data_IF_754912030334
#
_entry.id   IF_754912030334
#
_cell.length_a   1.000
_cell.length_b   1.000
_cell.length_c   1.000
_cell.angle_alpha   90.00
_cell.angle_beta   90.00
_cell.angle_gamma   90.00
#
_symmetry.space_group_name_H-M   'P 1'
#
loop_
_entity.id
_entity.type
_entity.pdbx_description
1 polymer ?
#
# COMPACT_ATOMS: atom_id res chain seq x y z
N UNK A 1 -4.96 -9.64 0.21
CA UNK A 1 -5.71 -10.53 0.96
C UNK A 1 -6.42 -10.14 2.10
N UNK A 2 -7.12 -10.34 2.18
CA UNK A 2 -8.03 -9.85 3.53
C UNK A 2 -7.98 -10.91 4.13
N UNK A 3 -7.24 -11.62 5.40
CA UNK A 3 -7.08 -12.78 5.71
C UNK A 3 -6.91 -12.43 7.31
N UNK A 4 -7.55 -12.99 8.02
CA UNK A 4 -7.58 -13.18 9.86
C UNK A 4 -6.41 -13.54 10.04
N UNK A 5 -5.07 -12.68 10.27
CA UNK A 5 -4.10 -13.32 10.53
C UNK A 5 -2.90 -12.35 10.85
N UNK A 6 -2.21 -12.70 12.56
CA UNK A 6 -1.90 -11.55 12.92
C UNK A 6 -0.48 -10.92 11.46
N UNK A 7 -0.03 -11.71 10.52
CA UNK A 7 0.86 -11.26 9.52
C UNK A 7 0.44 -10.20 8.93
N UNK A 8 -0.95 -10.16 8.69
CA UNK A 8 -1.57 -9.07 7.51
C UNK A 8 -2.69 -8.08 8.25
N UNK A 9 -2.31 -8.43 9.96
CA UNK A 9 -3.31 -7.16 10.85
C UNK A 9 -2.37 -5.73 10.51
N UNK A 10 -3.41 -4.66 10.40
CA UNK A 10 -3.15 -3.35 10.19
C UNK A 10 -2.84 -2.66 11.38
N UNK A 11 -3.32 -3.19 12.44
CA UNK A 11 -3.51 -2.21 13.80
C UNK A 11 -1.85 -2.97 14.62
N UNK A 12 -2.13 -4.42 15.12
CA UNK A 12 -0.97 -5.09 15.64
C UNK A 12 0.52 -4.85 15.37
N UNK A 13 0.76 -4.67 13.61
CA UNK A 13 2.29 -4.30 13.58
C UNK A 13 2.54 -2.95 13.65
N UNK A 14 4.25 -2.76 14.06
CA UNK A 14 4.46 -1.97 13.91
C UNK A 14 4.45 -1.11 12.60
N UNK A 15 5.13 -1.68 11.81
CA UNK A 15 5.61 -1.79 10.09
C UNK A 15 4.41 -2.30 9.56
N UNK A 16 3.70 -0.67 8.76
CA UNK A 16 1.89 -1.91 8.10
C UNK A 16 2.80 -0.82 6.47
N UNK A 17 1.93 -1.87 5.37
CA UNK A 17 1.43 -1.42 4.14
C UNK A 17 -0.21 -1.09 3.84
N UNK A 18 -0.77 -0.40 3.26
CA UNK A 18 -2.03 -0.67 2.81
C UNK A 18 -1.70 -0.13 1.18
N UNK A 19 -2.43 -0.37 0.65
CA UNK A 19 -2.22 -0.30 -0.90
C UNK A 19 -4.30 0.24 -0.79
N UNK A 20 -4.46 1.32 -1.24
CA UNK A 20 -5.83 1.70 -1.52
C UNK A 20 -6.25 2.34 -2.54
N UNK A 21 -7.76 2.87 -3.08
CA UNK A 21 -8.01 3.46 -3.94
C UNK A 21 -7.77 5.08 -3.74
N UNK A 22 -7.46 6.05 -4.44
CA UNK A 22 -7.26 8.15 -3.72
C UNK A 22 -9.06 7.73 -4.20
N UNK A 23 -9.61 8.91 -3.35
CA UNK A 23 -10.69 9.98 -3.90
C UNK A 23 -10.37 10.39 -5.13
N UNK A 24 -11.44 10.07 -6.28
CA UNK A 24 -10.98 10.66 -7.38
C UNK A 24 -10.31 10.06 -8.06
N UNK A 25 -10.06 9.11 -8.22
CA UNK A 25 -9.32 8.04 -9.18
C UNK A 25 -8.25 8.32 -9.17
N UNK A 26 -7.63 7.13 -8.38
CA UNK A 26 -6.06 6.64 -8.18
C UNK A 26 -5.75 5.97 -7.28
N UNK A 27 -4.33 5.67 -7.23
CA UNK A 27 -4.04 4.27 -5.47
C UNK A 27 -2.98 5.46 -4.80
N UNK A 28 -3.47 4.87 -3.89
CA UNK A 28 -2.33 5.64 -2.47
C UNK A 28 -1.87 4.34 -2.10
N UNK A 29 -0.51 4.66 -1.75
CA UNK A 29 0.08 3.67 -0.50
C UNK A 29 0.10 4.03 0.15
N UNK A 30 -0.14 3.42 1.57
CA UNK A 30 0.38 4.43 2.44
C UNK A 30 0.89 3.03 3.44
N UNK A 31 1.90 4.05 4.40
CA UNK A 31 3.06 3.22 5.32
C UNK A 31 2.98 4.12 6.52
N UNK A 32 3.51 3.34 7.79
CA UNK A 32 3.49 3.64 8.83
C UNK A 32 5.05 4.48 9.40
N UNK A 33 5.14 5.60 9.49
CA UNK A 33 6.55 6.27 9.52
C UNK A 33 7.60 5.88 11.00
N UNK A 34 8.58 5.28 10.65
CA UNK A 34 8.96 4.67 11.84
C UNK A 34 9.53 5.55 13.39
N UNK A 35 8.94 6.61 12.64
CA UNK A 35 9.43 7.27 14.31
C UNK A 35 7.90 7.78 14.89
N UNK A 36 6.96 7.11 14.28
CA UNK A 36 5.20 7.27 14.48
C UNK A 36 5.03 6.21 15.98
N UNK A 37 4.61 7.01 17.04
CA UNK A 37 4.10 6.14 18.27
C UNK A 37 3.25 5.35 18.05
N UNK A 38 2.80 4.06 18.69
CA UNK A 38 1.96 3.15 18.54
C UNK A 38 0.33 3.73 18.71
N UNK A 39 0.43 4.98 19.45
CA UNK A 39 -1.37 5.23 19.37
C UNK A 39 -1.34 6.46 18.45
N UNK A 40 0.07 7.07 17.78
CA UNK A 40 -0.37 8.23 16.86
C UNK A 40 -0.87 7.22 15.41
N UNK A 41 -2.18 7.25 15.03
CA UNK A 41 -2.64 6.12 13.96
C UNK A 41 -3.01 7.57 12.93
N UNK A 42 -3.59 8.55 13.01
CA UNK A 42 -3.94 9.30 11.70
C UNK A 42 -2.22 9.94 11.07
N UNK A 43 -2.08 10.98 12.07
CA UNK A 43 -0.85 11.54 11.89
C UNK A 43 0.79 10.87 11.81
N UNK A 44 0.59 9.23 12.32
CA UNK A 44 1.24 8.22 12.35
C UNK A 44 1.82 7.88 10.63
N UNK A 45 1.04 8.28 10.04
CA UNK A 45 0.95 7.55 8.63
C UNK A 45 1.88 8.66 7.74
N UNK A 46 2.65 7.85 6.54
CA UNK A 46 2.81 8.36 5.59
C UNK A 46 2.19 7.79 3.79
N UNK A 47 1.30 8.47 3.69
CA UNK A 47 0.85 8.23 1.81
C UNK A 47 1.52 8.84 0.88
N UNK A 48 1.86 8.26 0.04
CA UNK A 48 2.34 8.40 -1.28
C UNK A 48 0.80 7.94 -2.45
N UNK A 49 0.57 9.61 -3.01
CA UNK A 49 -0.34 8.87 -3.83
C UNK A 49 0.13 8.56 -5.29
N UNK A 50 -0.60 7.78 -6.30
CA UNK A 50 -0.26 7.20 -7.45
C UNK A 50 -1.17 7.84 -8.58
N UNK A 51 -0.30 9.04 -9.35
CA UNK A 51 -1.24 9.75 -9.46
C UNK A 51 -2.18 8.69 -10.77
N UNK A 52 -3.55 9.09 -11.31
CA UNK A 52 -4.50 8.65 -12.62
C UNK A 52 -3.21 8.57 -13.82
N UNK A 53 -3.36 7.48 -14.56
CA UNK A 53 -2.38 7.42 -15.67
C UNK A 53 -1.52 7.36 -15.71
N UNK A 54 -1.15 6.89 -14.50
CA UNK A 54 0.41 6.31 -14.16
C UNK A 54 0.79 5.05 -15.04
N UNK A 55 -0.43 4.37 -15.27
CA UNK A 55 -0.11 2.81 -15.94
C UNK A 55 0.54 2.03 -14.62
N UNK A 56 0.13 0.23 -15.03
CA UNK A 56 0.24 -0.48 -14.33
C UNK A 56 1.96 -0.93 -14.41
N UNK A 57 2.89 -1.07 -15.06
CA UNK A 57 4.10 -1.08 -14.48
C UNK A 57 5.01 0.38 -13.86
N UNK A 58 4.58 1.52 -13.97
CA UNK A 58 4.87 2.45 -12.94
C UNK A 58 4.58 2.16 -11.41
N UNK A 59 3.40 1.93 -11.38
CA UNK A 59 2.62 1.34 -9.46
C UNK A 59 3.35 0.34 -9.70
N UNK A 60 3.56 -0.62 -10.23
CA UNK A 60 4.06 -1.68 -9.88
C UNK A 60 6.04 -1.28 -9.07
N UNK A 61 6.15 -0.77 -10.20
CA UNK A 61 7.47 -0.36 -9.74
C UNK A 61 8.02 0.47 -8.60
N UNK A 62 6.99 1.74 -8.25
CA UNK A 62 6.72 1.97 -6.74
C UNK A 62 6.52 1.17 -5.70
N UNK A 63 5.65 0.31 -5.49
CA UNK A 63 5.20 -0.23 -4.57
C UNK A 63 6.43 -1.49 -4.57
N UNK A 64 7.22 -1.54 -5.62
CA UNK A 64 8.61 -2.53 -5.44
C UNK A 64 9.41 -2.14 -4.94
N UNK A 65 9.60 -0.50 -4.86
CA UNK A 65 10.44 0.00 -4.28
C UNK A 65 10.59 0.36 -2.66
N UNK A 66 9.50 0.37 -2.19
CA UNK A 66 9.53 -0.29 -0.38
C UNK A 66 9.79 -1.27 0.30
N UNK A 67 10.00 -2.24 -0.63
CA UNK A 67 10.75 -3.37 -0.83
C UNK A 67 12.27 -3.50 -0.69
N UNK A 68 12.80 -2.44 -1.69
CA UNK A 68 14.31 -2.43 -1.56
C UNK A 68 14.30 -1.21 0.35
N UNK A 69 13.65 -0.39 0.20
CA UNK A 69 13.58 0.01 1.78
C UNK A 69 13.97 -0.93 2.62
N UNK A 70 13.93 -2.10 3.11
CA UNK A 70 14.19 -3.39 3.76
C UNK A 70 12.62 -3.25 4.89
N UNK A 71 11.43 -2.42 3.54
CA UNK A 71 10.29 -2.47 4.49
C UNK A 71 9.33 -3.60 4.41
N UNK A 72 9.26 -4.52 5.25
CA UNK A 72 8.39 -5.95 5.29
C UNK A 72 8.39 -6.40 3.89
N UNK A 73 10.14 -7.15 3.24
CA UNK A 73 9.72 -7.44 2.24
C UNK A 73 9.07 -8.64 1.97
N UNK A 74 8.49 -9.53 3.06
CA UNK A 74 7.38 -10.78 3.60
C UNK A 74 6.69 -10.54 3.03
N UNK A 75 5.63 -9.27 2.38
CA UNK A 75 4.60 -8.77 2.33
C UNK A 75 4.48 -8.69 0.73
N UNK A 76 5.91 -8.77 -0.14
CA UNK A 76 5.92 -8.08 -1.63
C UNK A 76 5.21 -9.21 -2.87
N UNK A 77 5.07 -10.52 -2.47
CA UNK A 77 3.82 -11.03 -3.35
C UNK A 77 2.51 -10.40 -3.42
N UNK A 78 2.05 -10.16 -1.90
CA UNK A 78 0.50 -9.95 -1.51
C UNK A 78 0.25 -8.51 -2.40
N UNK A 79 1.49 -7.50 -2.01
CA UNK A 79 1.61 -6.07 -2.60
C UNK A 79 1.61 -6.32 -3.98
N UNK A 80 2.03 -6.73 -4.89
CA UNK A 80 1.56 -7.23 -5.99
C UNK A 80 0.48 -7.40 -6.67
N UNK A 81 0.00 -8.51 -5.98
CA UNK A 81 -1.08 -8.85 -6.48
C UNK A 81 -2.33 -7.76 -6.29
N UNK A 82 -2.34 -7.14 -5.14
CA UNK A 82 -3.43 -6.25 -4.65
C UNK A 82 -2.83 -4.68 -5.81
N UNK A 83 -2.31 -4.10 -5.80
CA UNK A 83 -1.95 -3.28 -7.14
C UNK A 83 -2.23 -3.72 -8.51
N UNK A 84 -2.17 -5.11 -8.74
CA UNK A 84 -2.51 -5.86 -9.95
C UNK A 84 -3.99 -5.64 -9.69
N UNK A 85 -4.58 -6.10 -9.14
CA UNK A 85 -6.21 -5.88 -8.66
C UNK A 85 -6.98 -4.59 -8.70
N UNK A 86 -6.40 -4.13 -8.10
CA UNK A 86 -6.95 -2.30 -7.61
C UNK A 86 -6.88 -1.72 -9.82
N UNK A 87 -5.55 -1.63 -9.46
CA UNK A 87 -5.17 -1.14 -11.14
C UNK A 87 -6.65 -1.66 -12.14
N UNK A 88 -6.88 -3.00 -12.26
CA UNK A 88 -7.96 -3.90 -12.64
C UNK A 88 -9.25 -3.21 -12.51
N UNK A 89 -9.49 -3.42 -11.50
CA UNK A 89 -10.81 -1.93 -10.95
C UNK A 89 -10.86 -1.04 -11.43
N UNK A 90 -9.56 -0.22 -11.23
CA UNK A 90 -9.69 1.26 -11.77
C UNK A 90 -9.88 1.29 -12.93
N UNK A 91 -9.50 -0.13 -13.92
CA UNK A 91 -9.66 0.25 -15.51
C UNK A 91 -11.30 0.16 -16.04
N UNK A 92 -12.11 -0.68 -14.95
CA UNK A 92 -13.36 -1.19 -14.96
C UNK A 92 -14.43 -0.14 -14.96
N UNK A 93 -14.06 0.97 -14.35
CA UNK A 93 -14.31 2.32 -13.85
C UNK A 93 -14.41 3.37 -14.87
N UNK A 94 -14.21 3.20 -15.69
CA UNK A 94 -13.47 3.81 -16.87
C UNK A 94 -14.98 3.73 -17.62
#
# INVERSE_FOLDING_TARGET
MNLHSHKYSGLANAKTIAINHTKGSGLTVSTRKPSAHQHQHATGRHSATIRQGSGSRRSMGIVAGQSKRNYRPDLRKVRFTLTSFLFLSLSQRR
#
